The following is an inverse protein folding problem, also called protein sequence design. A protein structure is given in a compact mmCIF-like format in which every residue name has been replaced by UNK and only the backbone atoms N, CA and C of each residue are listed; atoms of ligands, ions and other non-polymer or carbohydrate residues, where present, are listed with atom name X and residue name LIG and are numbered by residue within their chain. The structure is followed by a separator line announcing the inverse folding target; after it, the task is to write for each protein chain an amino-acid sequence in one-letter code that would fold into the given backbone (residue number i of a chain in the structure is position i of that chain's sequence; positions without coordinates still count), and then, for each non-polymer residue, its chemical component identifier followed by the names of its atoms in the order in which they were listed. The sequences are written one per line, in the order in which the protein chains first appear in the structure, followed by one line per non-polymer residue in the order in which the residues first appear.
data_IF_480402049394
#
_entry.id   IF_480402049394
#
_cell.length_a   1.000
_cell.length_b   1.000
_cell.length_c   1.000
_cell.angle_alpha   90.00
_cell.angle_beta   90.00
_cell.angle_gamma   90.00
#
_symmetry.space_group_name_H-M   'P 1'
#
loop_
_entity.id
_entity.type
_entity.pdbx_description
1 polymer ?
#
# COMPACT_ATOMS: atom_id res chain seq x y z
N UNK A 1 9.86 21.57 10.25
CA UNK A 1 11.61 22.08 10.41
C UNK A 1 11.92 20.48 10.41
N UNK A 2 12.20 19.81 10.13
CA UNK A 2 13.12 18.62 10.03
C UNK A 2 14.91 18.90 10.15
N UNK A 3 15.58 18.93 11.43
CA UNK A 3 16.95 19.24 11.30
C UNK A 3 17.32 17.73 12.02
N UNK A 4 18.53 17.34 11.34
CA UNK A 4 19.58 16.52 11.67
C UNK A 4 19.12 14.77 11.48
N UNK A 5 19.10 14.27 10.22
CA UNK A 5 19.28 12.95 9.54
C UNK A 5 20.42 12.77 9.01
N UNK A 6 21.38 12.41 8.56
CA UNK A 6 22.60 12.56 7.45
C UNK A 6 21.53 12.59 6.46
N UNK A 7 22.25 12.90 5.03
CA UNK A 7 21.76 12.68 3.89
C UNK A 7 22.50 11.79 2.85
N UNK A 8 21.68 10.51 3.36
CA UNK A 8 22.33 9.30 2.47
C UNK A 8 20.69 8.81 1.74
N UNK A 9 20.65 9.44 0.69
CA UNK A 9 20.00 9.32 -0.81
C UNK A 9 19.64 8.15 -0.81
N UNK A 10 19.02 7.16 0.22
CA UNK A 10 19.22 5.28 0.44
C UNK A 10 17.46 5.06 1.13
N UNK A 11 16.80 4.55 -0.28
CA UNK A 11 15.50 3.77 0.09
C UNK A 11 15.70 2.48 0.87
N UNK A 12 14.67 2.68 2.01
CA UNK A 12 15.02 1.37 2.61
C UNK A 12 14.50 -0.17 2.22
N UNK A 13 15.78 -1.20 2.11
CA UNK A 13 15.62 -2.25 0.96
C UNK A 13 14.48 -3.11 0.79
N UNK A 14 13.72 -3.02 2.15
CA UNK A 14 12.10 -3.70 2.11
C UNK A 14 11.13 -2.56 0.65
N UNK A 15 11.03 -1.03 0.96
CA UNK A 15 10.56 -0.63 0.04
C UNK A 15 11.35 -0.23 -1.21
N UNK A 16 12.27 -0.44 -1.50
CA UNK A 16 12.84 -1.58 -3.10
C UNK A 16 12.25 -2.38 -3.13
N UNK A 17 12.20 -3.82 -2.75
CA UNK A 17 11.38 -4.78 -2.64
C UNK A 17 9.88 -4.69 -3.46
N UNK A 18 9.47 -3.71 -2.88
CA UNK A 18 8.25 -3.28 -3.48
C UNK A 18 8.29 -2.60 -4.39
N UNK A 19 8.96 -1.34 -5.08
CA UNK A 19 8.78 -1.32 -6.30
C UNK A 19 9.36 -2.17 -7.01
N UNK A 20 10.38 -3.31 -6.98
CA UNK A 20 10.84 -4.17 -8.00
C UNK A 20 9.56 -5.01 -8.18
N UNK A 21 8.28 -5.36 -6.95
CA UNK A 21 7.02 -6.85 -7.06
C UNK A 21 6.29 -5.72 -8.05
N UNK A 22 6.12 -4.58 -8.05
CA UNK A 22 5.26 -3.81 -8.29
C UNK A 22 5.54 -4.16 -10.36
N UNK A 23 7.16 -3.44 -10.04
CA UNK A 23 7.49 -3.43 -11.49
C UNK A 23 7.50 -4.63 -12.56
N UNK A 24 7.66 -6.12 -11.56
CA UNK A 24 7.35 -7.28 -12.18
C UNK A 24 5.97 -7.55 -12.37
N UNK A 25 4.98 -7.11 -11.33
CA UNK A 25 3.82 -7.16 -11.64
C UNK A 25 3.07 -6.62 -13.25
N UNK A 26 3.68 -5.13 -13.28
CA UNK A 26 3.78 -4.63 -14.51
C UNK A 26 3.74 -5.60 -15.55
N UNK A 27 5.07 -5.77 -15.87
CA UNK A 27 5.87 -7.12 -16.45
C UNK A 27 4.82 -8.09 -16.94
N UNK A 28 4.27 -8.57 -15.72
CA UNK A 28 3.40 -9.90 -16.24
C UNK A 28 2.20 -9.52 -16.70
N UNK A 29 1.61 -8.34 -16.53
CA UNK A 29 0.80 -7.70 -17.62
C UNK A 29 0.85 -7.57 -18.58
N UNK A 30 1.57 -7.03 -18.57
CA UNK A 30 2.34 -6.03 -20.33
C UNK A 30 3.66 -7.35 -20.52
N UNK A 31 3.88 -7.67 -21.45
CA UNK A 31 5.06 -8.69 -21.50
C UNK A 31 5.89 -8.14 -22.74
N UNK A 32 5.11 -6.61 -23.09
CA UNK A 32 5.96 -6.01 -23.85
C UNK A 32 6.70 -5.05 -23.15
N UNK A 33 7.27 -5.27 -22.12
CA UNK A 33 7.68 -4.03 -21.25
C UNK A 33 9.31 -4.53 -20.72
N UNK A 34 10.21 -3.75 -21.41
CA UNK A 34 11.67 -3.85 -20.84
C UNK A 34 12.27 -3.70 -19.89
N UNK A 35 12.41 -4.63 -19.14
CA UNK A 35 13.41 -4.72 -17.21
C UNK A 35 14.87 -3.93 -18.19
N UNK A 36 15.88 -4.26 -19.13
CA UNK A 36 16.75 -3.04 -19.42
C UNK A 36 16.24 -1.95 -19.89
N UNK A 37 15.25 -1.46 -20.42
CA UNK A 37 15.08 -0.07 -20.69
C UNK A 37 14.57 0.65 -19.56
N UNK A 38 13.51 -0.18 -18.33
CA UNK A 38 12.68 0.04 -17.85
C UNK A 38 14.12 0.56 -16.49
N UNK A 39 14.73 -0.47 -15.89
CA UNK A 39 15.58 -0.78 -14.43
C UNK A 39 16.90 -0.06 -14.88
N UNK A 40 17.91 0.72 -14.19
CA UNK A 40 18.92 1.10 -13.97
C UNK A 40 19.76 -0.10 -13.75
N UNK A 41 20.77 -0.80 -14.45
CA UNK A 41 21.71 -1.71 -13.84
C UNK A 41 21.59 -1.80 -12.38
N UNK A 42 22.05 -1.00 -11.82
CA UNK A 42 22.79 -1.03 -10.32
C UNK A 42 20.88 -2.03 -9.16
N UNK A 43 19.96 -1.79 -10.12
CA UNK A 43 18.80 -1.87 -9.97
C UNK A 43 18.53 -3.31 -9.78
N UNK A 44 18.60 -3.95 -11.38
CA UNK A 44 18.45 -4.83 -12.18
C UNK A 44 18.60 -6.35 -10.50
N UNK A 45 19.81 -6.17 -9.44
CA UNK A 45 19.81 -7.45 -8.59
C UNK A 45 18.70 -7.27 -7.76
N UNK A 46 17.84 -6.08 -7.33
CA UNK A 46 16.24 -6.32 -6.79
C UNK A 46 15.19 -6.93 -7.40
N UNK A 47 15.65 -7.12 -8.41
CA UNK A 47 14.78 -7.40 -9.47
C UNK A 47 15.03 -8.65 -9.57
N UNK A 48 15.76 -9.46 -9.51
CA UNK A 48 16.03 -10.70 -10.01
C UNK A 48 16.22 -11.12 -8.34
N UNK A 49 16.20 -10.75 -7.13
CA UNK A 49 16.18 -11.19 -5.76
C UNK A 49 14.36 -11.74 -6.03
N UNK A 50 13.74 -10.23 -6.33
CA UNK A 50 12.09 -10.48 -6.07
C UNK A 50 11.80 -11.00 -6.69
N UNK A 51 12.08 -11.56 -7.99
CA UNK A 51 11.66 -12.67 -8.45
C UNK A 51 11.42 -13.86 -8.84
N UNK A 52 12.62 -14.42 -7.18
CA UNK A 52 12.80 -15.93 -7.06
C UNK A 52 12.15 -15.83 -5.32
N UNK A 53 11.60 -14.69 -4.31
CA UNK A 53 11.36 -14.70 -3.80
C UNK A 53 10.23 -14.18 -3.44
N UNK A 54 9.53 -15.25 -2.28
CA UNK A 54 7.89 -15.09 -2.19
C UNK A 54 7.90 -14.08 -1.18
N UNK A 55 8.86 -13.19 -0.60
CA UNK A 55 8.68 -12.12 0.42
C UNK A 55 9.54 -10.93 -0.26
N UNK A 56 9.27 -9.85 -0.11
CA UNK A 56 9.99 -8.57 -0.97
C UNK A 56 11.24 -8.79 0.09
N UNK A 57 12.45 -8.89 -0.53
CA UNK A 57 13.62 -8.78 0.45
C UNK A 57 14.66 -7.37 -0.37
N UNK A 58 15.21 -6.99 0.54
CA UNK A 58 16.00 -5.36 0.11
C UNK A 58 17.23 -6.18 -0.05
N UNK A 59 18.38 -5.42 -0.93
CA UNK A 59 19.15 -5.48 -1.27
C UNK A 59 19.97 -4.12 -0.50
N UNK A 60 21.25 -4.20 0.09
CA UNK A 60 20.93 -3.15 0.90
C UNK A 60 22.23 -1.84 0.39
N UNK A 61 22.26 -1.58 -0.52
CA UNK A 61 22.72 -0.50 -1.12
C UNK A 61 22.87 0.17 -2.76
N UNK A 62 21.27 0.08 -2.81
CA UNK A 62 21.25 1.28 -4.09
C UNK A 62 20.35 2.77 -3.65
N UNK A 63 20.95 3.76 -4.07
CA UNK A 63 21.10 4.95 -3.91
C UNK A 63 19.68 5.60 -4.78
N UNK A 64 19.19 6.74 -4.48
CA UNK A 64 18.09 7.05 -4.54
C UNK A 64 17.91 7.69 -6.31
N UNK A 65 19.27 7.96 -6.86
CA UNK A 65 19.04 8.44 -7.79
C UNK A 65 19.12 8.12 -9.42
N UNK A 66 18.57 7.02 -9.10
CA UNK A 66 18.33 6.54 -10.56
C UNK A 66 17.95 4.56 -10.54
N UNK A 67 16.44 4.15 -9.71
CA UNK A 67 16.43 3.07 -10.14
C UNK A 67 15.80 2.44 -11.08
N UNK A 68 15.05 3.25 -11.89
CA UNK A 68 13.76 3.08 -12.75
C UNK A 68 14.79 4.38 -14.08
N UNK A 69 14.31 4.23 -14.75
CA UNK A 69 14.70 5.64 -16.20
C UNK A 69 13.03 5.67 -16.33
N UNK A 70 13.61 6.94 -17.14
CA UNK A 70 12.31 7.60 -17.50
C UNK A 70 11.92 6.77 -19.29
N UNK A 71 10.64 6.79 -19.76
CA UNK A 71 10.60 6.61 -20.91
C UNK A 71 9.15 5.37 -20.97
N UNK A 72 8.62 5.19 -22.08
CA UNK A 72 7.78 4.68 -22.68
C UNK A 72 7.14 3.21 -21.70
N UNK A 73 8.62 2.85 -21.24
CA UNK A 73 8.31 1.65 -20.23
C UNK A 73 7.91 1.81 -18.88
N UNK A 74 8.57 3.17 -18.57
CA UNK A 74 8.18 3.63 -17.29
C UNK A 74 6.81 4.13 -17.21
N UNK A 75 6.02 5.01 -18.10
CA UNK A 75 4.61 5.27 -18.38
C UNK A 75 3.75 3.78 -19.01
N UNK A 76 4.58 3.02 -19.30
CA UNK A 76 3.36 1.21 -19.30
C UNK A 76 3.47 1.12 -17.29
N UNK A 77 4.64 1.41 -16.38
CA UNK A 77 4.24 0.77 -14.88
C UNK A 77 3.45 1.94 -15.01
N UNK A 78 3.74 2.79 -14.49
CA UNK A 78 2.52 4.12 -14.51
C UNK A 78 1.18 4.17 -14.61
N UNK A 79 1.10 3.37 -16.01
CA UNK A 79 -0.52 2.98 -16.60
C UNK A 79 -0.67 1.61 -15.93
N UNK A 80 -0.36 1.28 -15.36
CA UNK A 80 -0.26 0.11 -14.47
C UNK A 80 -0.51 -0.11 -13.16
N UNK A 81 -0.13 1.30 -12.78
CA UNK A 81 -0.41 1.80 -10.85
C UNK A 81 -1.53 2.67 -11.30
N UNK A 82 -1.90 3.36 -12.10
CA UNK A 82 -3.33 4.28 -12.03
C UNK A 82 -4.28 3.13 -12.36
N UNK A 83 -4.34 2.08 -13.41
CA UNK A 83 -5.44 1.27 -13.60
C UNK A 83 -5.93 0.59 -12.41
N UNK A 84 -5.04 0.38 -11.53
CA UNK A 84 -5.27 -0.14 -10.01
C UNK A 84 -5.40 0.37 -8.78
N UNK A 85 -4.83 1.66 -8.49
CA UNK A 85 -4.82 2.32 -7.62
C UNK A 85 -6.17 3.19 -7.22
N UNK A 86 -6.92 3.29 -8.31
CA UNK A 86 -8.60 3.13 -8.32
C UNK A 86 -9.27 1.96 -7.35
N UNK A 87 -9.54 2.48 -6.14
CA UNK A 87 -10.29 1.87 -5.39
C UNK A 87 -11.73 1.98 -6.09
N UNK A 88 -12.84 0.99 -6.36
CA UNK A 88 -13.50 1.30 -7.46
C UNK A 88 -14.63 2.51 -6.47
N UNK A 89 -14.52 3.93 -7.64
CA UNK A 89 -15.42 4.43 -6.89
C UNK A 89 -17.47 4.35 -6.92
N UNK A 90 -17.30 2.79 -6.82
CA UNK A 90 -18.19 2.21 -6.79
C UNK A 90 -18.88 2.05 -5.44
N UNK A 91 -19.88 2.08 -5.22
CA UNK A 91 -20.09 1.91 -3.75
C UNK A 91 -20.36 -0.04 -3.48
N UNK A 92 -19.55 0.10 -2.37
CA UNK A 92 -19.05 -1.79 -1.89
C UNK A 92 -20.80 -1.93 -1.23
N UNK A 93 -21.36 -3.43 -1.66
CA UNK A 93 -22.97 -3.67 -1.67
C UNK A 93 -22.51 -4.42 0.28
N UNK A 94 -21.65 -4.39 0.81
CA UNK A 94 -21.03 -5.33 2.00
C UNK A 94 -20.45 -3.98 2.95
N UNK A 95 -20.59 -4.31 4.24
CA UNK A 95 -19.83 -3.20 5.16
C UNK A 95 -18.61 -3.11 5.18
N UNK A 96 -17.43 -2.58 5.31
CA UNK A 96 -16.23 -3.03 4.92
C UNK A 96 -15.57 -2.51 6.54
N UNK A 97 -14.74 -2.63 6.78
CA UNK A 97 -13.36 -2.39 8.03
C UNK A 97 -12.16 -2.29 7.22
N UNK A 98 -11.68 -0.57 7.23
CA UNK A 98 -10.32 -0.30 7.33
C UNK A 98 -9.81 0.45 8.63
N UNK A 99 -8.34 -0.74 9.04
CA UNK A 99 -7.73 -0.22 10.38
C UNK A 99 -5.80 0.14 9.07
N UNK A 100 -5.62 0.89 10.29
CA UNK A 100 -4.68 1.91 9.17
C UNK A 100 -3.74 2.36 10.75
N UNK A 101 -2.24 2.19 10.89
CA UNK A 101 -1.29 2.41 12.13
C UNK A 101 -0.99 4.36 11.83
N UNK A 102 -1.24 4.86 12.70
CA UNK A 102 -0.72 6.68 12.18
C UNK A 102 0.85 7.33 12.07
N UNK A 103 1.36 5.58 12.38
CA UNK A 103 2.87 6.27 12.28
C UNK A 103 3.75 4.65 11.63
N UNK A 104 2.87 4.22 10.47
CA UNK A 104 3.10 3.63 9.19
C UNK A 104 3.89 4.29 8.39
N UNK A 105 4.96 4.46 8.26
CA UNK A 105 5.82 4.98 7.55
C UNK A 105 6.09 3.85 6.61
N UNK A 106 5.78 2.84 5.96
CA UNK A 106 5.78 1.91 5.15
C UNK A 106 4.99 2.51 3.59
N UNK A 107 4.82 1.87 2.79
CA UNK A 107 4.07 2.33 1.43
C UNK A 107 2.50 2.31 1.37
N UNK A 108 2.06 2.29 2.84
CA UNK A 108 0.43 2.02 2.88
C UNK A 108 -0.05 3.40 4.27
N UNK A 109 0.67 4.60 3.72
CA UNK A 109 -0.13 5.65 4.93
C UNK A 109 -1.38 5.93 5.42
N UNK A 110 -1.82 5.72 6.18
CA UNK A 110 -2.79 6.46 7.42
C UNK A 110 -3.43 7.31 6.73
N UNK A 111 -2.96 8.18 6.05
CA UNK A 111 -3.71 9.22 5.19
C UNK A 111 -4.65 8.97 3.94
N UNK A 112 -3.43 8.10 3.23
CA UNK A 112 -4.24 7.59 1.98
C UNK A 112 -5.41 6.68 2.39
N UNK A 113 -5.13 5.66 3.40
CA UNK A 113 -6.32 5.00 3.86
C UNK A 113 -7.79 5.92 4.56
N UNK A 114 -7.37 6.86 4.99
CA UNK A 114 -8.29 7.94 5.05
C UNK A 114 -9.35 8.35 4.20
N UNK A 115 -8.10 8.87 3.27
CA UNK A 115 -8.92 9.68 1.88
C UNK A 115 -9.81 8.69 0.84
N UNK A 116 -9.25 7.08 1.13
CA UNK A 116 -9.73 6.10 0.44
C UNK A 116 -11.48 5.89 1.21
N UNK A 117 -11.41 5.76 2.70
CA UNK A 117 -12.07 5.33 3.09
C UNK A 117 -13.52 6.58 2.88
N UNK A 118 -13.11 7.65 2.55
CA UNK A 118 -13.97 9.02 2.54
C UNK A 118 -14.67 8.55 1.04
N UNK A 119 -13.55 8.23 0.25
CA UNK A 119 -14.56 8.24 -1.14
C UNK A 119 -15.05 6.78 -0.92
N UNK A 120 -14.78 5.57 -0.46
CA UNK A 120 -15.73 4.85 -0.10
C UNK A 120 -17.24 5.56 0.30
N UNK A 121 -17.31 5.86 1.26
CA UNK A 121 -18.38 6.73 2.28
C UNK A 121 -19.35 7.55 1.01
N UNK A 122 -18.15 8.16 0.23
CA UNK A 122 -18.87 9.04 -0.30
C UNK A 122 -19.86 8.71 -1.91
N UNK A 123 -19.24 7.19 -2.17
CA UNK A 123 -19.80 6.44 -2.67
C UNK A 123 -20.93 5.75 -2.31
N UNK A 124 -21.87 5.90 -0.82
CA UNK A 124 -22.45 5.46 -0.06
C UNK A 124 -22.29 4.28 0.42
N UNK A 125 -20.93 3.44 0.60
CA UNK A 125 -20.98 2.36 1.16
C UNK A 125 -20.98 2.27 2.46
N UNK A 126 -21.15 1.43 3.03
CA UNK A 126 -20.83 1.23 4.92
C UNK A 126 -19.28 1.18 5.45
N UNK A 127 -18.77 1.86 5.87
CA UNK A 127 -16.97 2.06 6.36
C UNK A 127 -17.01 2.40 7.38
N UNK A 128 -16.54 1.07 8.64
CA UNK A 128 -15.85 1.68 9.17
C UNK A 128 -14.55 1.94 9.57
N UNK A 129 -13.80 3.12 9.70
CA UNK A 129 -12.14 3.12 9.59
C UNK A 129 -11.40 3.39 10.58
N UNK A 130 -10.88 2.65 11.10
CA UNK A 130 -9.93 2.79 12.39
C UNK A 130 -8.82 2.90 12.79
N UNK A 131 -8.38 4.21 12.98
CA UNK A 131 -6.64 4.63 13.39
C UNK A 131 -5.84 4.06 14.62
N UNK A 132 -5.06 4.12 14.66
CA UNK A 132 -4.08 3.44 15.68
C UNK A 132 -3.13 4.09 15.72
N UNK A 133 -2.85 5.16 16.97
CA UNK A 133 -1.88 6.50 17.01
C UNK A 133 -0.82 6.01 17.28
N UNK A 134 -0.58 5.42 17.67
CA UNK A 134 1.17 4.88 18.03
C UNK A 134 1.78 3.83 17.21
N UNK A 135 0.73 2.84 16.15
CA UNK A 135 1.20 1.73 15.37
C UNK A 135 2.00 1.77 14.19
N UNK A 136 2.76 1.20 14.23
CA UNK A 136 3.58 1.29 13.13
C UNK A 136 2.97 -0.03 12.16
N UNK A 137 4.12 0.13 10.65
CA UNK A 137 3.19 -1.42 9.78
C UNK A 137 2.89 -3.10 10.72
N UNK A 138 4.01 -2.51 11.57
CA UNK A 138 4.05 -4.21 12.22
C UNK A 138 3.41 -4.34 13.58
N UNK A 139 2.97 -3.20 13.77
CA UNK A 139 3.11 -3.34 15.20
C UNK A 139 1.15 -3.57 15.29
N UNK A 140 0.43 -3.08 14.19
CA UNK A 140 -0.81 -2.51 13.71
C UNK A 140 -1.17 -4.26 13.72
N UNK A 141 -0.56 -4.71 12.61
CA UNK A 141 -1.12 -6.39 11.96
C UNK A 141 -2.04 -7.08 13.48
N UNK A 142 -1.44 -7.49 14.37
CA UNK A 142 -2.16 -8.31 15.55
C UNK A 142 -3.40 -7.29 15.91
N UNK A 143 -3.45 -6.17 16.11
CA UNK A 143 -4.66 -5.31 16.56
C UNK A 143 -5.96 -5.86 15.31
N UNK A 144 -4.99 -5.37 13.91
CA UNK A 144 -5.95 -5.24 12.76
C UNK A 144 -6.66 -6.74 12.83
N UNK A 145 -6.28 -7.42 13.32
CA UNK A 145 -6.49 -8.85 13.21
C UNK A 145 -7.58 -9.04 14.36
N UNK A 146 -7.14 -8.37 15.34
CA UNK A 146 -8.64 -8.58 16.52
C UNK A 146 -9.36 -7.83 15.96
N UNK A 147 -9.37 -6.60 15.51
CA UNK A 147 -10.82 -5.63 15.10
C UNK A 147 -11.45 -6.95 13.68
N UNK A 148 -10.43 -7.22 12.90
CA UNK A 148 -11.04 -7.67 11.82
C UNK A 148 -12.06 -9.18 12.21
N UNK A 149 -11.73 -9.74 12.92
CA UNK A 149 -12.83 -10.86 13.80
C UNK A 149 -13.82 -10.37 15.09
N UNK A 150 -13.61 -8.96 15.32
CA UNK A 150 -14.38 -8.07 16.08
C UNK A 150 -15.74 -8.06 14.99
N UNK A 151 -15.38 -7.58 13.98
CA UNK A 151 -16.23 -6.72 12.78
C UNK A 151 -16.62 -7.76 12.07
N UNK A 152 -16.27 -9.16 11.81
CA UNK A 152 -16.82 -9.96 10.82
C UNK A 152 -17.84 -10.81 11.87
N UNK A 153 -17.66 -10.90 13.72
CA UNK A 153 -18.56 -11.34 14.46
C UNK A 153 -19.74 -10.43 14.17
N UNK A 154 -19.42 -9.18 13.86
CA UNK A 154 -20.56 -8.26 14.44
C UNK A 154 -21.67 -8.18 12.67
N UNK A 155 -20.94 -8.67 11.93
CA UNK A 155 -21.80 -8.14 10.23
C UNK A 155 -22.81 -9.95 10.52
N UNK A 156 -21.81 -10.46 10.90
CA UNK A 156 -22.35 -12.07 10.83
C UNK A 156 -23.96 -12.55 11.74
N UNK A 157 -23.88 -11.01 12.80
CA UNK A 157 -25.04 -11.34 13.31
C UNK A 157 -26.69 -10.76 12.89
N UNK A 158 -26.17 -10.09 11.38
CA UNK A 158 -27.47 -9.11 10.61
C UNK A 158 -27.65 -8.24 11.80
N UNK A 159 -27.04 -7.97 12.91
CA UNK A 159 -27.64 -6.53 13.60
C UNK A 159 -26.99 -5.14 12.31
N UNK A 160 -28.00 -4.67 11.95
CA UNK A 160 -27.52 -3.51 11.75
C UNK A 160 -28.37 -1.72 12.22
N UNK A 161 -28.44 -2.49 13.40
CA UNK A 161 -27.57 -0.30 13.72
C UNK A 161 -26.82 -0.34 15.01
N UNK A 162 -26.19 0.35 14.94
CA UNK A 162 -25.30 1.23 16.15
C UNK A 162 -23.75 0.91 15.59
N UNK A 163 -22.86 1.67 16.08
CA UNK A 163 -21.38 1.86 15.54
C UNK A 163 -20.24 1.81 14.44
N UNK A 164 -20.56 0.66 13.97
CA UNK A 164 -20.12 0.22 12.76
C UNK A 164 -20.71 1.17 11.43
N UNK A 165 -19.69 1.37 10.59
CA UNK A 165 -19.91 1.69 9.67
C UNK A 165 -20.88 3.28 9.21
N UNK A 166 -20.32 3.95 10.27
CA UNK A 166 -21.03 5.29 9.89
C UNK A 166 -19.87 6.42 9.58
N UNK A 167 -18.94 5.76 8.60
CA UNK A 167 -18.28 7.06 7.55
C UNK A 167 -17.41 7.56 8.72
N UNK A 168 -17.49 7.52 10.35
CA UNK A 168 -16.60 8.03 10.66
C UNK A 168 -15.56 7.57 11.31
N UNK A 169 -14.65 8.67 11.40
CA UNK A 169 -12.75 8.10 11.62
C UNK A 169 -13.21 7.96 13.25
N UNK A 170 -13.00 6.26 13.86
CA UNK A 170 -12.46 6.08 15.22
C UNK A 170 -11.21 5.85 15.53
N UNK A 171 -11.02 6.46 16.21
CA UNK A 171 -9.36 6.55 17.02
C UNK A 171 -9.34 5.44 18.43
N UNK A 172 -8.75 4.30 17.89
CA UNK A 172 -8.11 3.48 19.06
C UNK A 172 -7.01 3.28 19.95
#
# INVERSE_FOLDING_TARGET
MLTGAANTNKLPGVLQGYVAMTILSAKVQDPSLSLDALVNPGFMPVIDDTQVSCKPSGVTDVTEDSYINLGDDFDKVVQFVETRSYLPTNKLNVPVLIVAGLTDESSVSADLARDESRKLCEAGSMVDFQTFTTESHQDILPRSFDKSVEFASYVSQKVVPGDFGNCTEIKG
#
